data_IF_235134372753
#
_entry.id   IF_235134372753
#
_cell.length_a   1.000
_cell.length_b   1.000
_cell.length_c   1.000
_cell.angle_alpha   90.00
_cell.angle_beta   90.00
_cell.angle_gamma   90.00
#
_symmetry.space_group_name_H-M   'P 1'
#
loop_
_entity.id
_entity.type
_entity.pdbx_description
1 polymer ?
#
# COMPACT_ATOMS: atom_id res chain seq x y z
N UNK A 1 -17.25 6.23 16.76
CA UNK A 1 -16.46 4.81 17.53
C UNK A 1 -15.29 4.17 16.98
N UNK A 2 -15.04 3.53 15.58
CA UNK A 2 -14.51 2.91 15.61
C UNK A 2 -12.85 3.78 15.19
N UNK A 3 -13.17 5.07 15.10
CA UNK A 3 -11.84 5.75 15.02
C UNK A 3 -11.41 6.28 16.11
N UNK A 4 -12.37 6.12 17.10
CA UNK A 4 -11.97 6.83 18.30
C UNK A 4 -11.13 5.81 19.00
N UNK A 5 -11.78 4.46 19.43
CA UNK A 5 -11.74 3.02 19.96
C UNK A 5 -10.67 2.26 19.48
N UNK A 6 -10.83 1.98 18.16
CA UNK A 6 -9.71 1.48 17.36
C UNK A 6 -8.70 1.60 16.82
N UNK A 7 -8.47 3.23 16.30
CA UNK A 7 -7.38 3.91 15.54
C UNK A 7 -5.89 3.57 17.05
N UNK A 8 -6.64 3.34 18.54
CA UNK A 8 -5.28 3.21 19.47
C UNK A 8 -4.61 2.04 19.53
N UNK A 9 -5.68 1.64 19.20
CA UNK A 9 -5.42 -0.61 19.05
C UNK A 9 -4.07 -0.23 18.29
N UNK A 10 -4.68 0.18 16.69
CA UNK A 10 -4.14 0.29 15.43
C UNK A 10 -2.64 0.89 15.78
N UNK A 11 -2.05 1.15 16.52
CA UNK A 11 -1.11 1.92 17.14
C UNK A 11 -0.31 1.09 18.04
N UNK A 12 -0.80 -0.09 18.48
CA UNK A 12 -0.04 -0.70 19.28
C UNK A 12 1.36 -1.57 19.26
N UNK A 13 1.16 -1.31 17.74
CA UNK A 13 3.02 -2.04 17.04
C UNK A 13 3.83 -0.61 17.16
N UNK A 14 3.54 0.52 17.17
CA UNK A 14 4.11 1.52 17.02
C UNK A 14 4.60 1.50 18.73
N UNK A 15 4.35 1.37 19.41
CA UNK A 15 4.27 1.22 20.92
C UNK A 15 5.15 0.12 21.07
N UNK A 16 5.02 -1.07 20.74
CA UNK A 16 5.39 -2.16 21.07
C UNK A 16 7.13 -2.27 20.58
N UNK A 17 6.95 -1.75 19.63
CA UNK A 17 8.21 -1.32 18.66
C UNK A 17 9.72 -0.22 19.85
N UNK A 18 8.65 1.06 20.06
CA UNK A 18 9.32 1.57 20.79
C UNK A 18 9.56 0.59 22.35
N UNK A 19 8.74 -0.28 22.73
CA UNK A 19 9.12 -0.70 24.51
C UNK A 19 10.30 -1.83 23.76
N UNK A 20 10.38 -2.23 22.16
CA UNK A 20 11.15 -3.10 22.50
C UNK A 20 12.45 -2.99 21.78
N UNK A 21 12.61 -1.51 21.48
CA UNK A 21 13.82 -1.18 21.56
C UNK A 21 14.63 -0.79 22.72
N UNK A 22 14.15 -0.05 24.01
CA UNK A 22 14.15 0.58 25.12
C UNK A 22 14.55 -1.04 25.66
N UNK A 23 13.85 -1.97 25.63
CA UNK A 23 14.45 -3.12 26.19
C UNK A 23 15.06 -3.99 26.05
N UNK A 24 15.28 -4.41 24.60
CA UNK A 24 16.80 -5.39 23.50
C UNK A 24 17.94 -4.43 23.24
N UNK A 25 17.37 -3.40 23.24
CA UNK A 25 18.61 -2.31 22.64
C UNK A 25 18.95 -2.71 21.25
N UNK A 26 18.84 -3.33 20.30
CA UNK A 26 19.14 -4.22 19.15
C UNK A 26 19.53 -3.66 18.24
N UNK A 27 20.94 -4.04 17.24
CA UNK A 27 21.19 -3.50 16.55
C UNK A 27 20.58 -2.50 15.40
N UNK A 28 19.95 -3.47 14.76
CA UNK A 28 18.99 -2.79 14.25
C UNK A 28 17.47 -2.76 14.77
N UNK A 29 16.74 -1.19 14.75
CA UNK A 29 16.19 -1.10 15.87
C UNK A 29 13.99 -1.09 15.17
N UNK A 30 14.29 -2.54 13.93
CA UNK A 30 13.21 -2.86 13.38
C UNK A 30 13.10 -4.54 13.23
N UNK A 31 14.23 -5.54 14.41
CA UNK A 31 14.21 -6.38 14.33
C UNK A 31 12.85 -7.31 14.69
N UNK A 32 12.54 -6.30 15.69
CA UNK A 32 10.91 -6.69 16.40
C UNK A 32 9.65 -6.92 15.13
N UNK A 33 9.72 -6.52 13.77
CA UNK A 33 9.23 -6.49 13.13
C UNK A 33 9.41 -7.79 12.27
N UNK A 34 10.30 -8.74 12.61
CA UNK A 34 10.37 -10.14 12.69
C UNK A 34 9.71 -10.66 13.61
N UNK A 35 9.67 -10.58 14.29
CA UNK A 35 9.41 -11.12 15.72
C UNK A 35 8.03 -10.73 15.82
N UNK A 36 7.34 -10.01 14.81
CA UNK A 36 5.72 -9.87 14.42
C UNK A 36 5.43 -10.22 13.39
N UNK A 37 6.19 -10.57 12.56
CA UNK A 37 6.14 -11.10 11.23
C UNK A 37 5.31 -12.69 10.92
N UNK A 38 5.50 -13.17 12.41
CA UNK A 38 4.73 -14.28 12.35
C UNK A 38 3.40 -14.74 12.11
N UNK A 39 2.89 -13.20 12.35
CA UNK A 39 1.33 -13.27 12.10
C UNK A 39 0.74 -13.20 11.02
N UNK A 40 -0.37 -13.93 10.81
CA UNK A 40 -1.29 -14.27 9.75
C UNK A 40 -1.89 -13.06 9.08
N UNK A 41 -1.57 -12.57 8.24
CA UNK A 41 -2.70 -11.25 7.68
C UNK A 41 -2.84 -11.08 6.35
N UNK A 42 -4.04 -10.90 6.04
CA UNK A 42 -4.65 -10.40 4.85
C UNK A 42 -4.28 -10.38 3.76
N UNK A 43 -3.36 -8.91 4.17
CA UNK A 43 -2.05 -8.41 2.87
C UNK A 43 -0.93 -9.42 2.30
N UNK A 44 -0.83 -10.04 3.49
CA UNK A 44 0.49 -10.71 3.36
C UNK A 44 0.36 -12.42 2.72
N UNK A 45 -1.14 -12.46 3.22
CA UNK A 45 -1.64 -13.90 1.80
C UNK A 45 -2.09 -13.53 0.78
N UNK A 46 -2.50 -12.23 0.35
CA UNK A 46 -2.57 -11.46 -0.93
C UNK A 46 -1.53 -11.12 -2.30
N UNK A 47 -0.60 -11.23 -1.30
CA UNK A 47 1.00 -11.01 -1.72
C UNK A 47 1.39 -11.84 -2.19
N UNK A 48 0.99 -13.02 -1.27
CA UNK A 48 1.81 -14.37 -1.25
C UNK A 48 0.96 -14.97 -2.65
N UNK A 49 0.02 -15.18 -2.49
CA UNK A 49 -0.99 -15.34 -4.25
C UNK A 49 -0.55 -14.43 -5.24
N UNK A 50 -0.01 -13.58 -5.23
CA UNK A 50 0.48 -12.68 -6.43
C UNK A 50 1.94 -12.81 -7.18
N UNK A 51 2.72 -12.95 -5.73
CA UNK A 51 4.32 -13.63 -6.04
C UNK A 51 4.15 -15.26 -6.77
N UNK A 52 3.31 -16.41 -5.67
CA UNK A 52 3.17 -17.75 -6.41
C UNK A 52 2.81 -17.80 -7.63
N UNK A 53 2.17 -16.99 -8.21
CA UNK A 53 1.31 -16.66 -9.79
C UNK A 53 2.63 -15.71 -10.75
N UNK A 54 3.17 -14.55 -9.94
CA UNK A 54 4.52 -14.15 -10.73
C UNK A 54 5.77 -15.24 -10.95
N UNK A 55 6.03 -16.13 -10.13
CA UNK A 55 7.11 -17.38 -9.79
C UNK A 55 6.33 -18.42 -10.76
N UNK A 56 5.21 -18.61 -10.95
CA UNK A 56 4.60 -19.82 -12.20
C UNK A 56 5.34 -19.20 -13.23
N UNK A 57 4.66 -17.80 -13.31
CA UNK A 57 5.19 -17.01 -15.07
C UNK A 57 6.60 -17.55 -15.57
N UNK A 58 7.33 -16.99 -14.41
CA UNK A 58 9.18 -17.03 -14.60
C UNK A 58 9.51 -18.16 -14.65
N UNK A 59 8.90 -19.31 -13.98
CA UNK A 59 9.54 -20.97 -14.32
C UNK A 59 8.78 -21.52 -15.91
N UNK A 60 7.81 -20.71 -16.18
CA UNK A 60 7.17 -21.18 -17.65
C UNK A 60 7.64 -20.40 -18.61
N UNK A 61 8.56 -20.34 -19.95
CA UNK A 61 8.97 -19.65 -20.48
C UNK A 61 8.07 -19.60 -21.62
N UNK A 62 7.33 -20.05 -22.00
CA UNK A 62 6.33 -20.19 -23.36
C UNK A 62 5.35 -19.34 -22.78
N UNK A 63 5.06 -19.37 -21.54
CA UNK A 63 3.63 -18.95 -20.93
C UNK A 63 3.89 -16.86 -20.56
N UNK A 64 4.92 -16.36 -20.43
CA UNK A 64 5.40 -15.18 -20.17
C UNK A 64 5.44 -14.34 -21.81
N UNK A 65 5.73 -14.81 -22.89
CA UNK A 65 5.45 -14.85 -24.24
C UNK A 65 4.27 -14.62 -24.82
N UNK A 66 3.14 -15.76 -24.51
CA UNK A 66 1.80 -15.80 -24.56
C UNK A 66 1.25 -14.69 -24.12
N UNK A 67 1.69 -14.44 -22.97
CA UNK A 67 0.48 -12.98 -22.20
C UNK A 67 0.79 -11.76 -22.39
N UNK A 68 2.01 -11.70 -23.19
CA UNK A 68 2.59 -10.21 -23.67
C UNK A 68 1.87 -10.31 -25.02
N UNK A 69 1.30 -11.41 -25.79
CA UNK A 69 0.34 -11.32 -26.94
C UNK A 69 -0.96 -11.61 -26.68
N UNK A 70 -1.70 -10.95 -25.59
CA UNK A 70 -2.48 -11.40 -25.01
C UNK A 70 -3.35 -12.89 -24.91
N UNK A 71 -2.59 -13.87 -25.19
CA UNK A 71 -3.51 -15.43 -25.18
C UNK A 71 -3.73 -16.09 -23.64
N UNK A 72 -4.44 -15.72 -23.68
CA UNK A 72 -5.09 -15.92 -21.69
C UNK A 72 -5.33 -17.72 -21.62
N UNK A 73 -4.58 -18.32 -22.51
CA UNK A 73 -5.12 -20.16 -22.63
C UNK A 73 -4.65 -21.10 -21.13
N UNK A 74 -3.61 -20.69 -20.95
CA UNK A 74 -3.44 -21.49 -19.48
C UNK A 74 -4.66 -21.79 -18.15
N UNK A 75 -4.93 -23.02 -18.27
CA UNK A 75 -5.90 -23.24 -16.79
C UNK A 75 -5.41 -22.95 -16.01
N UNK A 76 -4.34 -23.56 -15.55
CA UNK A 76 -3.48 -23.41 -13.84
C UNK A 76 -3.72 -21.97 -13.81
N UNK A 77 -2.68 -20.65 -14.14
CA UNK A 77 -2.91 -19.76 -13.92
C UNK A 77 -4.44 -18.77 -13.89
N UNK A 78 -5.23 -19.44 -15.09
CA UNK A 78 -6.82 -18.70 -14.54
C UNK A 78 -7.42 -18.70 -13.68
N UNK A 79 -7.33 -20.49 -13.66
CA UNK A 79 -8.00 -20.67 -12.02
C UNK A 79 -7.59 -19.94 -10.85
N UNK A 80 -5.78 -19.64 -10.68
CA UNK A 80 -5.34 -19.27 -9.53
C UNK A 80 -5.75 -17.74 -9.75
N UNK A 81 -5.91 -17.01 -11.19
CA UNK A 81 -6.80 -15.89 -11.11
C UNK A 81 -7.68 -15.34 -10.71
N UNK A 82 -8.65 -16.18 -11.18
CA UNK A 82 -10.06 -16.69 -10.38
C UNK A 82 -10.04 -16.57 -9.10
N UNK A 83 -9.67 -17.62 -8.21
CA UNK A 83 -9.48 -17.96 -6.74
C UNK A 83 -8.84 -16.64 -6.11
N UNK A 84 -7.95 -15.68 -6.89
CA UNK A 84 -7.73 -14.51 -6.46
C UNK A 84 -8.64 -13.41 -6.33
N UNK A 85 -9.20 -13.62 -7.60
CA UNK A 85 -10.30 -12.20 -7.56
C UNK A 85 -12.08 -12.86 -6.57
N UNK A 86 -11.80 -14.03 -6.49
CA UNK A 86 -12.76 -14.20 -5.82
C UNK A 86 -12.49 -13.89 -4.19
N UNK A 87 -11.14 -13.79 -3.49
CA UNK A 87 -10.96 -13.64 -2.21
C UNK A 87 -10.79 -12.32 -2.38
N UNK A 88 -10.27 -11.57 -3.52
CA UNK A 88 -9.74 -9.92 -3.27
C UNK A 88 -9.92 -9.46 -3.95
N UNK A 89 -11.07 -9.52 -5.07
CA UNK A 89 -11.18 -8.37 -6.38
C UNK A 89 -12.13 -7.74 -5.97
N UNK A 90 -12.89 -7.70 -4.78
CA UNK A 90 -14.13 -6.64 -4.00
C UNK A 90 -12.92 -6.07 -3.27
N UNK A 91 -11.22 -5.68 -2.79
CA UNK A 91 -10.94 -4.83 -2.24
C UNK A 91 -10.72 -3.56 -3.49
N UNK A 92 -11.06 -3.09 -3.04
CA UNK A 92 -11.20 -1.59 -3.87
C UNK A 92 -9.82 -0.69 -3.23
N UNK A 93 -8.82 -0.63 -4.02
CA UNK A 93 -8.24 0.64 -3.33
C UNK A 93 -9.27 1.71 -3.70
N UNK A 94 -9.63 2.96 -2.68
CA UNK A 94 -10.39 4.37 -2.75
C UNK A 94 -11.37 4.10 -3.23
N UNK A 95 -11.25 4.50 -5.25
CA UNK A 95 -12.61 4.15 -6.02
C UNK A 95 -12.18 3.70 -7.24
N UNK A 96 -11.42 2.38 -7.34
CA UNK A 96 -11.02 2.04 -8.80
C UNK A 96 -11.46 0.18 -8.28
N UNK A 97 -11.24 -0.10 -9.36
CA UNK A 97 -11.91 -2.08 -9.11
C UNK A 97 -10.25 -2.68 -9.63
N UNK A 98 -9.16 -2.05 -9.20
CA UNK A 98 -7.87 -2.39 -9.66
C UNK A 98 -8.06 -4.25 -9.65
N UNK A 99 -8.31 -4.78 -8.74
CA UNK A 99 -8.28 -6.36 -9.11
C UNK A 99 -9.58 -7.30 -9.31
N UNK A 100 -10.01 -6.50 -9.73
CA UNK A 100 -11.52 -7.41 -10.11
C UNK A 100 -11.56 -7.90 -11.30
N UNK A 101 -10.87 -8.17 -12.59
CA UNK A 101 -11.01 -8.36 -13.67
C UNK A 101 -9.50 -8.85 -13.99
N UNK A 102 -9.15 -10.36 -14.42
CA UNK A 102 -8.43 -10.98 -14.63
C UNK A 102 -7.35 -10.21 -15.65
N UNK A 103 -7.62 -9.50 -16.17
CA UNK A 103 -6.55 -8.89 -17.30
C UNK A 103 -5.07 -8.16 -16.12
N UNK A 104 -6.39 -7.15 -15.47
CA UNK A 104 -5.71 -5.91 -14.42
C UNK A 104 -4.69 -7.28 -13.74
N UNK A 105 -5.16 -8.16 -12.76
CA UNK A 105 -3.94 -8.98 -12.20
C UNK A 105 -3.32 -9.73 -12.88
N UNK A 106 -3.31 -10.21 -14.15
CA UNK A 106 -2.28 -10.77 -15.07
C UNK A 106 -0.94 -9.76 -15.35
N UNK A 107 -1.75 -8.41 -15.60
CA UNK A 107 -0.79 -7.42 -15.95
C UNK A 107 -0.11 -7.44 -14.69
N UNK A 108 -0.64 -6.99 -13.55
CA UNK A 108 0.44 -6.83 -12.39
C UNK A 108 0.98 -8.18 -11.67
N UNK A 109 0.37 -9.56 -11.97
CA UNK A 109 1.48 -10.28 -12.17
C UNK A 109 2.70 -10.58 -12.98
N UNK A 110 2.24 -10.16 -14.38
CA UNK A 110 3.27 -9.99 -15.24
C UNK A 110 4.75 -8.82 -14.68
N UNK A 111 4.28 -8.03 -14.21
CA UNK A 111 5.24 -6.86 -14.05
C UNK A 111 6.09 -7.47 -12.51
N UNK A 112 5.40 -8.45 -11.77
CA UNK A 112 6.34 -8.83 -10.65
C UNK A 112 7.10 -9.87 -11.39
N UNK A 113 6.76 -10.56 -12.16
CA UNK A 113 7.81 -11.58 -12.99
C UNK A 113 8.68 -10.77 -13.61
N UNK A 114 8.65 -9.71 -14.34
CA UNK A 114 10.07 -9.36 -14.68
C UNK A 114 10.85 -8.69 -14.05
N UNK A 115 10.43 -8.77 -12.88
CA UNK A 115 11.49 -8.71 -11.75
C UNK A 115 12.36 -9.83 -10.85
N UNK A 116 13.16 -9.58 -10.74
CA UNK A 116 14.25 -10.57 -10.44
C UNK A 116 13.35 -11.07 -8.59
N UNK A 117 13.20 -11.99 -8.32
CA UNK A 117 13.02 -12.77 -6.76
C UNK A 117 13.04 -11.39 -5.38
N UNK A 118 12.31 -10.84 -5.37
CA UNK A 118 12.87 -9.62 -4.59
C UNK A 118 14.04 -10.52 -3.17
N UNK A 119 15.32 -9.75 -3.27
CA UNK A 119 15.87 -10.26 -1.84
C UNK A 119 15.31 -9.98 -0.39
N UNK A 120 14.44 -10.40 0.02
CA UNK A 120 13.96 -10.44 1.40
C UNK A 120 14.95 -10.04 2.29
N UNK A 121 15.40 -8.93 2.74
CA UNK A 121 16.09 -8.89 3.14
C UNK A 121 16.57 -9.39 4.54
N UNK A 122 15.06 -9.38 5.22
CA UNK A 122 14.81 -10.48 6.22
C UNK A 122 14.85 -11.79 5.91
N UNK A 123 16.11 -12.17 6.51
CA UNK A 123 16.55 -13.81 7.24
C UNK A 123 15.19 -14.23 7.31
N UNK A 124 14.65 -15.05 7.34
CA UNK A 124 13.40 -16.24 8.17
C UNK A 124 14.68 -16.70 9.30
N UNK A 125 15.16 -15.70 9.94
CA UNK A 125 16.09 -16.09 10.87
C UNK A 125 15.13 -16.39 12.41
N UNK A 126 15.04 -17.45 12.59
CA UNK A 126 14.21 -18.53 13.57
C UNK A 126 13.42 -17.28 14.10
N UNK A 127 12.27 -17.01 14.10
CA UNK A 127 11.40 -16.25 15.36
C UNK A 127 11.34 -16.39 16.22
N UNK A 128 11.49 -17.65 16.99
CA UNK A 128 11.59 -18.48 17.65
C UNK A 128 12.56 -17.94 18.67
N UNK A 129 13.90 -17.76 17.89
CA UNK A 129 15.40 -17.49 18.48
C UNK A 129 15.33 -15.98 18.96
N UNK A 130 14.35 -14.87 18.02
CA UNK A 130 14.37 -13.57 18.47
C UNK A 130 13.52 -13.91 19.69
N UNK A 131 12.22 -14.28 19.83
CA UNK A 131 11.63 -14.65 20.52
C UNK A 131 12.35 -14.68 22.32
N UNK A 132 12.92 -15.53 21.96
CA UNK A 132 14.09 -16.34 23.47
C UNK A 132 15.05 -15.03 23.72
N UNK A 133 15.56 -14.18 22.86
CA UNK A 133 16.31 -12.80 22.86
C UNK A 133 15.53 -12.29 23.72
N UNK A 134 13.97 -12.16 23.50
CA UNK A 134 13.76 -11.05 23.62
C UNK A 134 13.03 -11.26 25.42
N UNK A 135 12.59 -12.47 25.34
CA UNK A 135 12.03 -13.26 26.83
C UNK A 135 13.55 -13.07 27.72
N UNK A 136 14.85 -13.10 27.18
CA UNK A 136 15.62 -13.30 28.26
C UNK A 136 15.95 -11.76 28.79
N UNK A 137 15.81 -11.24 28.38
CA UNK A 137 15.49 -9.37 29.14
C UNK A 137 14.77 -9.29 30.09
N UNK A 138 13.91 -10.16 30.84
CA UNK A 138 12.93 -10.25 31.45
C UNK A 138 13.15 -11.26 32.80
N UNK A 139 12.95 -10.93 33.92
CA UNK A 139 13.16 -11.86 35.32
C UNK A 139 11.66 -12.56 34.60
N UNK A 140 11.83 -14.19 35.94
CA UNK A 140 10.54 -14.82 35.68
C UNK A 140 9.62 -14.50 36.16
N UNK A 141 9.09 -13.49 37.01
CA UNK A 141 7.60 -12.91 37.29
C UNK A 141 7.58 -11.92 36.16
N UNK A 142 8.31 -11.38 36.00
CA UNK A 142 8.07 -10.33 34.16
C UNK A 142 7.87 -11.30 33.39
N UNK A 143 8.31 -12.32 32.85
CA UNK A 143 8.11 -13.26 31.41
C UNK A 143 6.90 -13.31 30.69
N UNK A 144 5.65 -13.59 31.85
CA UNK A 144 4.33 -13.74 31.50
C UNK A 144 4.06 -12.51 31.16
N UNK A 145 4.12 -11.25 31.82
CA UNK A 145 3.79 -10.01 31.29
C UNK A 145 4.46 -9.36 29.71
N UNK A 146 5.71 -9.81 29.75
CA UNK A 146 6.42 -9.74 28.47
C UNK A 146 5.97 -10.32 27.63
N UNK A 147 5.14 -12.37 27.23
CA UNK A 147 4.23 -12.65 26.53
C UNK A 147 3.17 -11.83 26.32
N UNK A 148 2.58 -11.53 27.41
CA UNK A 148 0.87 -10.89 27.25
C UNK A 148 1.17 -9.54 25.94
N UNK A 149 2.29 -8.93 26.46
CA UNK A 149 2.57 -7.48 25.60
C UNK A 149 2.95 -7.74 24.25
N UNK A 150 4.12 -8.61 23.60
CA UNK A 150 4.03 -9.48 22.20
C UNK A 150 2.55 -9.78 21.69
N UNK A 151 2.01 -10.80 22.64
CA UNK A 151 0.45 -10.76 22.02
C UNK A 151 -0.20 -9.83 21.72
N UNK A 152 -0.42 -8.98 22.96
CA UNK A 152 -1.10 -7.91 21.99
C UNK A 152 -0.60 -6.82 21.03
N UNK A 153 0.73 -6.89 20.73
CA UNK A 153 1.07 -6.23 19.38
C UNK A 153 1.31 -6.81 18.58
N UNK A 154 0.97 -7.81 18.27
CA UNK A 154 0.81 -9.01 17.08
C UNK A 154 -0.72 -9.37 17.17
N UNK A 155 -1.08 -9.09 17.77
CA UNK A 155 -2.86 -8.81 17.69
C UNK A 155 -3.68 -7.18 17.15
N UNK A 156 -2.51 -6.47 17.84
CA UNK A 156 -3.02 -4.82 17.19
C UNK A 156 -2.42 -4.82 15.76
N UNK A 157 -1.19 -5.84 15.19
CA UNK A 157 -0.66 -5.99 14.30
C UNK A 157 -1.84 -5.78 12.71
N UNK A 158 -1.98 -7.87 13.48
CA UNK A 158 -2.96 -8.06 12.60
C UNK A 158 -4.58 -7.04 12.46
N UNK A 159 -5.04 -6.57 13.11
CA UNK A 159 -6.01 -5.75 13.23
C UNK A 159 -5.83 -4.91 12.27
N UNK A 160 -4.83 -4.12 12.50
CA UNK A 160 -4.50 -2.74 11.58
C UNK A 160 -4.80 -3.53 10.05
N UNK A 161 -3.87 -4.54 9.99
CA UNK A 161 -3.89 -4.92 8.52
C UNK A 161 -5.16 -5.21 8.10
N UNK A 162 -5.87 -6.34 8.81
CA UNK A 162 -7.08 -6.73 8.03
C UNK A 162 -8.52 -5.93 8.29
N UNK A 163 -8.22 -5.27 9.35
CA UNK A 163 -9.41 -4.18 8.90
C UNK A 163 -9.55 -3.35 7.89
N UNK A 164 -8.17 -2.44 7.71
CA UNK A 164 -7.88 -2.13 6.05
C UNK A 164 -8.68 -2.67 4.93
N UNK A 165 -8.22 -3.91 4.90
CA UNK A 165 -8.83 -5.26 3.89
C UNK A 165 -10.24 -5.11 3.98
N UNK A 166 -10.93 -5.03 5.31
CA UNK A 166 -12.17 -5.54 5.33
C UNK A 166 -12.96 -4.28 5.24
N UNK A 167 -12.41 -3.02 5.27
CA UNK A 167 -12.99 -2.00 5.67
C UNK A 167 -13.16 -1.31 3.92
N UNK A 168 -11.62 -1.91 3.14
CA UNK A 168 -11.89 -1.56 1.49
C UNK A 168 -12.63 -2.44 0.93
N UNK A 169 -12.95 -3.87 1.49
CA UNK A 169 -14.38 -4.56 0.81
C UNK A 169 -15.70 -3.93 1.06
N UNK A 170 -16.04 -3.05 2.12
CA UNK A 170 -17.12 -2.35 2.27
C UNK A 170 -17.22 -0.76 1.57
N UNK A 171 -16.13 -0.39 1.41
CA UNK A 171 -16.23 0.71 0.57
C UNK A 171 -16.45 0.53 -1.08
N UNK A 172 -16.09 -1.00 -1.22
CA UNK A 172 -16.14 -1.40 -2.58
C UNK A 172 -17.28 -1.59 -2.95
N UNK A 173 -18.03 -2.49 -1.69
CA UNK A 173 -19.59 -2.60 -2.54
C UNK A 173 -20.60 -1.09 -2.42
N UNK A 174 -19.76 0.02 -1.27
CA UNK A 174 -20.40 1.05 -1.58
C UNK A 174 -20.69 1.65 -2.90
N UNK A 175 -19.39 1.55 -3.64
CA UNK A 175 -18.69 2.49 -5.05
C UNK A 175 -19.54 1.73 -5.72
N UNK A 176 -19.46 -0.02 -6.02
CA UNK A 176 -21.09 -0.37 -6.83
C UNK A 176 -22.35 -0.13 -6.81
N UNK A 177 -22.87 0.03 -5.49
CA UNK A 177 -23.71 0.60 -5.15
C UNK A 177 -24.38 1.53 -6.06
N UNK A 178 -22.66 3.31 -5.86
CA UNK A 178 -22.86 4.44 -6.65
C UNK A 178 -22.97 4.07 -7.99
N UNK A 179 -22.22 3.45 -8.57
CA UNK A 179 -21.89 2.89 -9.95
C UNK A 179 -23.34 2.67 -10.79
N UNK A 180 -23.79 1.75 -10.27
CA UNK A 180 -25.37 1.36 -10.32
C UNK A 180 -26.68 2.23 -10.28
N UNK A 181 -26.39 2.86 -9.28
CA UNK A 181 -27.25 4.49 -9.34
C UNK A 181 -27.14 5.07 -10.36
N UNK A 182 -25.39 5.88 -10.33
CA UNK A 182 -25.29 6.60 -11.76
C UNK A 182 -26.01 6.02 -13.55
N UNK A 183 -25.69 4.79 -13.62
CA UNK A 183 -26.31 4.03 -14.53
C UNK A 183 -27.77 4.00 -14.56
N UNK A 184 -28.71 3.50 -13.29
CA UNK A 184 -30.20 3.85 -13.37
C UNK A 184 -30.62 5.60 -13.95
N UNK A 185 -29.76 6.48 -13.52
CA UNK A 185 -30.43 7.59 -13.60
C UNK A 185 -29.69 8.26 -14.59
N UNK A 186 -29.08 7.93 -15.51
CA UNK A 186 -29.04 7.71 -17.06
C UNK A 186 -29.75 7.49 -17.98
N UNK A 187 -30.09 6.02 -17.38
CA UNK A 187 -31.52 5.54 -18.27
C UNK A 187 -32.40 6.28 -17.73
N UNK A 188 -32.67 6.99 -17.29
CA UNK A 188 -34.05 7.40 -16.57
C UNK A 188 -34.30 9.26 -17.58
N UNK A 189 -33.05 9.59 -18.36
CA UNK A 189 -33.20 10.68 -19.13
C UNK A 189 -32.92 12.06 -18.13
N UNK A 190 -32.72 11.65 -16.78
CA UNK A 190 -32.29 12.64 -15.76
C UNK A 190 -30.85 13.14 -16.21
N UNK A 191 -30.56 14.29 -15.93
CA UNK A 191 -29.25 14.77 -16.74
C UNK A 191 -27.84 13.85 -16.54
N UNK A 192 -26.80 14.43 -17.47
CA UNK A 192 -25.71 13.56 -16.89
C UNK A 192 -25.06 14.35 -15.64
N UNK A 193 -24.78 13.59 -14.99
CA UNK A 193 -23.91 14.31 -13.80
C UNK A 193 -22.58 14.04 -13.62
N UNK A 194 -22.04 14.85 -13.87
CA UNK A 194 -20.64 15.25 -13.74
C UNK A 194 -20.00 14.61 -11.83
N UNK A 195 -18.50 14.17 -11.97
CA UNK A 195 -18.20 13.90 -10.75
C UNK A 195 -18.70 14.20 -9.35
N UNK A 196 -19.74 13.40 -9.26
CA UNK A 196 -20.88 13.42 -7.78
C UNK A 196 -20.13 12.75 -6.32
N UNK A 197 -19.16 13.48 -5.26
CA UNK A 197 -19.26 13.50 -4.30
C UNK A 197 -20.34 12.18 -3.89
N UNK A 198 -19.54 11.13 -3.11
CA UNK A 198 -20.68 10.04 -2.49
C UNK A 198 -21.47 11.44 -1.65
N UNK A 199 -21.23 11.85 -0.79
CA UNK A 199 -22.45 12.90 0.05
C UNK A 199 -23.79 13.34 -0.49
N UNK A 200 -23.28 14.13 -1.76
CA UNK A 200 -23.63 14.85 -2.31
C UNK A 200 -24.94 13.73 -3.36
N UNK A 201 -24.34 12.25 -3.18
CA UNK A 201 -25.36 11.04 -3.87
C UNK A 201 -26.82 11.40 -2.84
N UNK A 202 -25.84 10.82 -1.77
CA UNK A 202 -26.60 10.58 -0.89
C UNK A 202 -27.95 11.34 -0.34
N UNK A 203 -27.92 12.84 -0.41
CA UNK A 203 -28.27 14.10 -0.23
C UNK A 203 -29.36 14.24 -1.38
N UNK A 204 -28.95 13.68 -2.67
CA UNK A 204 -29.83 13.42 -4.32
C UNK A 204 -30.74 12.23 -3.94
N UNK A 205 -30.52 11.23 -3.23
CA UNK A 205 -31.72 10.21 -2.94
C UNK A 205 -32.91 10.72 -1.91
N UNK A 206 -32.56 11.66 -1.05
CA UNK A 206 -33.30 12.02 -0.06
C UNK A 206 -34.43 12.76 -0.96
N UNK A 207 -33.73 14.10 -1.41
CA UNK A 207 -34.61 14.91 -2.08
C UNK A 207 -34.45 14.94 -3.35
N UNK A 208 -36.35 14.62 -3.71
CA UNK A 208 -36.47 14.21 -5.12
C UNK A 208 -36.17 15.35 -5.94
N UNK A 209 -35.83 16.27 -5.86
CA UNK A 209 -35.17 17.55 -6.51
C UNK A 209 -33.57 17.72 -7.54
N UNK A 210 -33.44 18.61 -8.61
CA UNK A 210 -32.21 18.19 -9.17
C UNK A 210 -30.93 18.84 -8.40
N UNK A 211 -29.72 18.14 -8.62
CA UNK A 211 -28.82 18.35 -7.67
C UNK A 211 -28.36 19.48 -8.66
N UNK A 212 -27.85 20.53 -7.67
CA UNK A 212 -27.07 21.43 -8.02
C UNK A 212 -25.57 21.12 -7.97
N UNK A 213 -24.82 21.44 -9.44
CA UNK A 213 -23.84 21.45 -9.46
C UNK A 213 -22.83 21.75 -8.12
N UNK A 214 -22.35 21.69 -6.97
CA UNK A 214 -21.06 22.59 -6.31
C UNK A 214 -20.58 23.65 -6.90
N UNK A 215 -21.00 24.51 -6.27
CA UNK A 215 -20.11 25.89 -6.76
C UNK A 215 -18.58 25.13 -6.93
N UNK A 216 -17.74 25.79 -7.60
CA UNK A 216 -16.67 25.85 -8.33
C UNK A 216 -15.91 26.46 -7.30
N UNK A 217 -15.36 25.54 -6.57
CA UNK A 217 -13.42 25.63 -5.23
C UNK A 217 -13.24 27.24 -6.07
N UNK A 218 -13.10 28.50 -5.78
CA UNK A 218 -12.18 29.70 -6.37
C UNK A 218 -10.99 29.02 -6.68
N UNK A 219 -11.03 28.59 -8.02
CA UNK A 219 -9.39 28.54 -8.49
C UNK A 219 -8.33 29.82 -8.34
N UNK A 220 -7.78 29.92 -7.46
CA UNK A 220 -6.66 30.79 -6.96
C UNK A 220 -6.20 30.96 -8.49
N UNK A 221 -6.13 31.62 -9.38
CA UNK A 221 -5.17 31.81 -10.23
C UNK A 221 -3.58 32.08 -9.89
N UNK A 222 -2.86 31.30 -9.96
CA UNK A 222 -1.69 30.85 -9.42
C UNK A 222 -1.11 31.71 -10.57
N UNK A 223 -0.83 32.79 -10.80
CA UNK A 223 -0.32 33.22 -12.35
C UNK A 223 1.27 33.80 -11.74
N UNK A 224 1.57 33.55 -10.50
CA UNK A 224 2.53 33.21 -9.99
C UNK A 224 4.03 32.55 -10.48
N UNK A 225 5.30 33.24 -10.43
CA UNK A 225 6.45 32.32 -10.76
C UNK A 225 6.47 30.97 -10.11
N UNK A 226 6.08 29.47 -10.11
CA UNK A 226 6.27 28.65 -9.36
C UNK A 226 7.11 27.79 -9.40
N UNK A 227 7.82 28.00 -8.37
CA UNK A 227 9.37 27.64 -7.76
C UNK A 227 9.14 26.25 -8.22
N UNK A 228 10.40 25.38 -8.71
CA UNK A 228 10.18 24.21 -8.47
C UNK A 228 11.61 23.70 -7.91
N UNK A 229 10.98 23.08 -7.14
CA UNK A 229 12.28 22.63 -6.05
C UNK A 229 12.87 21.26 -6.61
N UNK A 230 14.18 21.53 -7.23
CA UNK A 230 15.00 20.55 -8.11
C UNK A 230 15.77 19.49 -6.97
N UNK A 231 15.34 19.52 -6.10
CA UNK A 231 15.86 19.07 -4.31
C UNK A 231 14.97 19.04 -3.30
N UNK A 232 14.15 18.15 -2.66
CA UNK A 232 13.47 17.99 -1.85
C UNK A 232 14.10 17.46 -0.71
N UNK A 233 14.26 17.74 0.50
CA UNK A 233 14.39 16.91 2.50
C UNK A 233 13.68 15.98 2.56
N UNK A 234 13.59 15.12 3.37
CA UNK A 234 12.97 14.61 4.01
C UNK A 234 13.58 14.02 5.12
N UNK A 235 13.02 12.50 5.21
CA UNK A 235 13.20 11.71 6.75
C UNK A 235 14.05 10.27 5.75
N UNK A 236 15.71 9.86 5.88
CA UNK A 236 15.71 9.01 5.64
C UNK A 236 15.15 7.41 6.26
N UNK A 237 14.58 6.75 5.87
CA UNK A 237 13.69 6.04 6.24
C UNK A 237 14.08 4.15 5.71
N UNK A 238 14.80 4.23 4.02
CA UNK A 238 15.04 2.68 3.90
C UNK A 238 16.31 3.24 3.02
N UNK A 239 17.92 2.69 3.52
CA UNK A 239 19.08 2.49 2.56
C UNK A 239 19.05 2.21 1.38
N UNK A 240 19.74 3.21 0.99
CA UNK A 240 19.81 2.96 -0.72
C UNK A 240 20.06 4.05 -1.44
N UNK A 241 20.47 4.01 -2.86
CA UNK A 241 20.14 5.14 -3.90
C UNK A 241 19.14 4.16 -5.39
N UNK A 242 18.25 5.31 -5.39
CA UNK A 242 17.49 4.83 -6.97
C UNK A 242 17.36 5.16 -7.61
N UNK A 243 17.06 5.67 -8.88
CA UNK A 243 16.17 6.46 -9.69
C UNK A 243 15.40 6.16 -11.06
N UNK A 244 13.94 6.42 -11.15
CA UNK A 244 13.31 6.19 -12.18
C UNK A 244 12.01 7.44 -12.73
N UNK A 245 11.34 6.72 -12.90
CA UNK A 245 10.06 7.30 -12.96
C UNK A 245 9.40 7.58 -12.04
N UNK A 246 8.47 8.71 -11.70
CA UNK A 246 7.76 9.15 -10.79
C UNK A 246 6.58 8.58 -10.86
N UNK A 247 5.51 7.98 -9.83
CA UNK A 247 4.27 7.18 -10.34
C UNK A 247 3.78 7.60 -9.18
N UNK A 248 2.90 9.20 -8.85
CA UNK A 248 1.80 10.09 -7.62
C UNK A 248 1.00 8.88 -7.88
N UNK A 249 0.69 8.21 -6.26
CA UNK A 249 -1.14 7.22 -6.15
C UNK A 249 -1.59 9.09 -5.34
N UNK A 250 -2.10 9.19 -5.88
CA UNK A 250 -3.41 9.85 -5.73
C UNK A 250 -4.81 8.95 -5.59
N UNK A 251 -4.66 8.43 -6.50
CA UNK A 251 -6.31 7.44 -6.82
C UNK A 251 -5.69 6.00 -6.65
N UNK A 252 -6.49 5.09 -6.60
CA UNK A 252 -6.37 3.45 -6.65
C UNK A 252 -5.66 3.11 -8.11
N UNK A 253 -6.21 3.81 -8.98
CA UNK A 253 -6.23 3.29 -10.90
C UNK A 253 -4.64 3.56 -11.09
N UNK A 254 -4.09 4.58 -10.44
CA UNK A 254 -2.48 4.92 -10.62
C UNK A 254 -1.71 3.44 -9.90
N UNK A 255 -2.44 2.98 -9.39
CA UNK A 255 -1.93 1.63 -8.42
C UNK A 255 -1.70 0.45 -9.87
N UNK A 256 -2.63 0.48 -10.39
CA UNK A 256 -3.16 -0.64 -11.62
C UNK A 256 -1.95 -0.21 -12.89
N UNK A 257 -1.56 1.31 -13.31
CA UNK A 257 -0.91 1.15 -14.19
C UNK A 257 0.67 1.13 -13.98
N UNK A 258 1.44 0.71 -12.53
CA UNK A 258 2.42 1.14 -11.84
C UNK A 258 3.38 -0.22 -12.70
N UNK A 259 4.29 0.51 -12.52
CA UNK A 259 5.48 -0.03 -13.83
C UNK A 259 6.52 -0.58 -12.70
N UNK A 260 7.26 -1.73 -12.70
CA UNK A 260 8.37 -2.28 -12.32
C UNK A 260 9.75 -1.22 -12.59
N UNK A 261 10.14 -0.42 -11.38
CA UNK A 261 11.35 0.20 -11.88
C UNK A 261 10.18 1.86 -11.27
N UNK A 262 9.54 2.02 -11.00
CA UNK A 262 8.82 3.50 -10.48
C UNK A 262 9.37 3.95 -9.71
N UNK A 263 9.61 5.40 -9.22
CA UNK A 263 9.22 5.64 -7.88
C UNK A 263 8.00 5.84 -7.75
N UNK A 264 7.32 4.82 -6.04
CA UNK A 264 6.11 5.32 -5.54
C UNK A 264 6.44 6.42 -4.90
N UNK A 265 5.46 7.64 -5.05
CA UNK A 265 4.58 8.53 -4.27
C UNK A 265 3.33 8.93 -3.35
N UNK A 266 3.31 8.95 -2.85
CA UNK A 266 2.16 8.88 -1.85
C UNK A 266 1.82 9.66 -0.92
N UNK A 267 0.70 9.51 -0.03
CA UNK A 267 0.45 10.17 1.24
C UNK A 267 1.24 9.26 2.70
N UNK A 268 0.84 8.08 2.30
CA UNK A 268 1.24 7.01 3.31
C UNK A 268 1.13 5.89 2.33
N UNK A 269 1.68 4.74 2.75
CA UNK A 269 1.69 3.14 1.94
C UNK A 269 0.93 2.68 3.24
N UNK A 270 -0.65 2.12 2.84
CA UNK A 270 -1.17 1.23 3.40
C UNK A 270 -1.05 0.02 3.50
N UNK A 271 -1.92 -1.74 4.20
CA UNK A 271 -1.73 -2.88 3.44
C UNK A 271 -2.40 -2.86 2.20
N UNK A 272 -3.38 -1.79 1.28
CA UNK A 272 -3.63 -1.88 0.37
C UNK A 272 -2.94 -1.68 -0.45
N UNK A 273 -1.47 -0.98 -0.35
CA UNK A 273 -0.70 -0.96 -1.49
C UNK A 273 0.15 -2.11 -1.51
N UNK A 274 0.63 -2.78 -0.17
CA UNK A 274 1.96 -3.33 -0.17
C UNK A 274 2.47 -4.26 -1.25
N UNK A 275 1.14 -4.66 -2.26
CA UNK A 275 1.73 -5.88 -3.70
C UNK A 275 2.55 -4.67 -4.36
N UNK A 276 2.14 -3.64 -4.82
CA UNK A 276 3.05 -2.58 -5.53
C UNK A 276 4.69 -2.44 -4.92
N UNK A 277 4.93 -2.33 -3.79
CA UNK A 277 6.16 -1.90 -3.26
C UNK A 277 7.23 -2.73 -3.67
N UNK A 278 6.97 -4.22 -3.83
CA UNK A 278 7.97 -4.70 -4.69
C UNK A 278 8.07 -4.38 -5.98
N UNK A 279 7.55 -3.74 -6.49
CA UNK A 279 7.69 -3.47 -8.19
C UNK A 279 8.70 -2.14 -8.07
N UNK A 280 8.69 -1.08 -6.91
CA UNK A 280 9.51 0.06 -6.65
C UNK A 280 10.69 0.59 -6.20
N UNK A 281 11.24 0.98 -7.13
CA UNK A 281 12.76 1.26 -7.35
C UNK A 281 13.43 2.41 -5.82
N UNK A 282 12.23 2.78 -5.69
CA UNK A 282 12.08 3.51 -4.20
C UNK A 282 10.95 3.87 -3.68
N UNK A 283 10.87 4.57 -2.90
CA UNK A 283 9.76 5.13 -2.04
C UNK A 283 9.84 6.35 -1.31
N UNK A 284 9.04 7.13 -1.70
CA UNK A 284 8.58 9.13 -1.29
C UNK A 284 7.08 9.15 -0.44
N UNK A 285 7.24 9.43 0.81
CA UNK A 285 5.87 9.52 1.41
C UNK A 285 5.53 10.93 2.23
N UNK A 286 4.49 11.04 2.19
CA UNK A 286 4.35 12.69 2.88
C UNK A 286 4.41 12.23 4.52
N UNK A 287 3.54 11.40 4.46
CA UNK A 287 3.87 10.95 6.11
C UNK A 287 5.23 10.76 6.79
N UNK A 288 5.89 11.25 8.20
CA UNK A 288 7.68 10.77 8.06
C UNK A 288 7.33 10.09 10.32
N UNK A 289 8.12 9.64 9.79
CA UNK A 289 8.57 8.68 11.39
C UNK A 289 9.27 7.27 10.73
N UNK A 290 10.22 7.43 11.71
CA UNK A 290 10.90 6.08 11.12
C UNK A 290 10.29 4.72 11.61
N UNK A 291 9.04 4.41 12.17
CA UNK A 291 8.08 3.23 12.07
C UNK A 291 6.71 3.22 11.93
N UNK A 292 6.62 4.15 10.48
CA UNK A 292 5.71 4.00 9.93
C UNK A 292 5.58 3.25 8.85
N UNK A 293 4.51 2.58 8.10
CA UNK A 293 4.36 1.11 7.41
C UNK A 293 5.29 1.39 6.02
N UNK A 294 5.22 2.59 6.01
CA UNK A 294 6.39 2.53 4.33
C UNK A 294 7.91 2.58 4.91
N UNK A 295 8.24 3.30 5.60
CA UNK A 295 9.48 2.93 5.58
C UNK A 295 9.77 1.25 6.68
N UNK A 296 9.10 0.70 7.06
CA UNK A 296 8.93 -0.85 7.58
C UNK A 296 9.31 -1.61 6.36
N UNK A 297 8.24 -1.43 5.56
CA UNK A 297 8.16 -2.44 4.25
C UNK A 297 9.32 -1.67 3.05
N UNK A 298 9.76 -0.55 2.84
CA UNK A 298 11.18 -0.45 2.17
C UNK A 298 11.99 -0.70 2.79
N UNK A 299 12.33 -1.00 4.27
CA UNK A 299 13.82 -1.74 4.55
C UNK A 299 13.67 -3.27 4.44
N UNK A 300 12.60 -3.97 4.57
CA UNK A 300 12.35 -5.49 4.68
C UNK A 300 12.76 -5.91 3.16
N UNK A 301 11.71 -5.16 2.20
CA UNK A 301 12.27 -5.26 0.93
C UNK A 301 13.81 -4.57 0.32
N UNK A 302 14.15 -3.80 1.35
CA UNK A 302 15.66 -3.37 0.71
C UNK A 302 15.41 -1.76 -0.12
N UNK A 303 14.46 -1.38 -0.42
CA UNK A 303 14.12 -0.49 -1.01
C UNK A 303 14.28 1.18 -0.51
N UNK A 304 15.19 2.08 -1.13
CA UNK A 304 15.63 3.36 -0.54
C UNK A 304 13.64 3.76 -0.11
N UNK A 305 14.25 4.75 0.53
CA UNK A 305 12.75 5.13 1.26
C UNK A 305 13.08 6.48 1.94
N UNK A 306 12.24 7.41 1.13
CA UNK A 306 12.46 8.96 2.25
C UNK A 306 11.02 8.83 2.82
N UNK A 307 10.86 9.82 3.83
CA UNK A 307 9.60 10.03 4.24
C UNK A 307 9.19 11.56 5.09
N UNK A 308 8.27 12.08 5.14
CA UNK A 308 7.86 13.07 5.89
C UNK A 308 8.27 14.40 5.17
N UNK A 309 7.82 13.89 3.92
CA UNK A 309 8.10 15.35 3.05
C UNK A 309 6.48 16.00 2.72
N UNK A 310 6.09 17.23 3.32
CA UNK A 310 4.72 17.07 3.67
C UNK A 310 4.05 17.09 2.22
N UNK A 311 4.67 18.02 1.15
CA UNK A 311 3.85 18.36 0.06
C UNK A 311 4.19 17.67 -0.93
N UNK A 312 4.89 16.42 -0.78
CA UNK A 312 5.53 15.37 -1.93
C UNK A 312 4.78 14.87 -3.31
N UNK A 313 3.05 14.55 -2.66
CA UNK A 313 2.57 14.25 -4.08
C UNK A 313 2.00 16.04 -4.78
N UNK A 314 2.18 17.19 -4.49
CA UNK A 314 2.10 18.67 -5.18
C UNK A 314 3.25 19.00 -5.87
N UNK A 315 4.14 18.42 -5.00
CA UNK A 315 5.75 18.84 -5.95
C UNK A 315 6.23 18.11 -6.58
N UNK A 316 5.99 16.42 -6.64
CA UNK A 316 6.41 15.41 -7.63
C UNK A 316 5.01 15.20 -8.53
N UNK A 317 5.14 15.38 -9.97
CA UNK A 317 3.99 14.35 -10.87
C UNK A 317 4.59 13.15 -11.51
N UNK A 318 3.49 13.04 -11.43
CA UNK A 318 3.63 11.24 -12.14
C UNK A 318 4.30 11.37 -13.65
N UNK A 319 5.34 11.11 -13.93
CA UNK A 319 6.27 10.88 -14.82
C UNK A 319 7.18 11.52 -15.35
N UNK A 320 7.80 12.11 -13.75
CA UNK A 320 8.74 13.15 -13.13
C UNK A 320 9.85 12.38 -13.41
N UNK A 321 11.04 12.37 -13.81
CA UNK A 321 12.59 11.88 -13.65
C UNK A 321 13.04 12.13 -11.78
N UNK A 322 12.94 10.92 -11.16
CA UNK A 322 13.42 11.37 -9.89
C UNK A 322 14.32 10.30 -9.44
N UNK A 323 15.34 10.94 -8.48
CA UNK A 323 16.35 10.51 -7.67
C UNK A 323 16.27 10.36 -6.20
N UNK A 324 15.89 9.04 -5.61
CA UNK A 324 15.94 9.07 -4.32
C UNK A 324 17.17 8.97 -3.13
N UNK A 325 18.01 9.47 -2.71
CA UNK A 325 18.95 8.68 -1.58
C UNK A 325 17.97 8.77 -0.47
N UNK A 326 17.80 7.49 0.23
CA UNK A 326 17.12 6.84 1.04
C UNK A 326 18.36 7.06 2.45
N UNK A 327 19.67 7.04 2.31
CA UNK A 327 21.02 7.55 3.42
C UNK A 327 20.62 9.21 3.58
N UNK A 328 20.56 9.76 2.73
CA UNK A 328 20.52 11.15 3.18
C UNK A 328 18.99 12.25 3.36
N UNK A 329 18.30 11.02 3.37
CA UNK A 329 16.53 11.90 2.89
C UNK A 329 16.47 12.64 1.93
N UNK A 330 17.49 12.51 0.31
CA UNK A 330 17.14 13.70 -0.58
C UNK A 330 16.44 12.87 -1.68
N UNK A 331 15.32 13.70 -2.39
CA UNK A 331 14.64 13.44 -3.46
C UNK A 331 15.07 14.49 -4.79
N UNK A 332 15.71 14.15 -5.77
CA UNK A 332 16.04 14.86 -6.81
C UNK A 332 14.76 14.72 -7.43
N UNK A 333 14.17 15.95 -8.36
CA UNK A 333 13.35 16.05 -9.44
C UNK A 333 14.10 16.60 -10.91
N UNK A 334 14.10 15.64 -11.41
CA UNK A 334 14.81 15.83 -12.82
C UNK A 334 14.49 17.06 -13.86
#
# INVERSE_FOLDING_TARGET
>A
MYWKEFIPFAHGIRLFGVFYNDTVSPSDPYEFMELLGATEMESTERNQMLEQMALYIRTNSGLADKLKNNIYDDEQLMKEVHQFIEKYGDISFGTSYCLSNPKSVISLVMELALQSAPKKRLKTGNVEALKNNYLSHFQDEQRTYAVEILDLARASYQMRDNDNVYLSRIKTQVLQAVDLYKIRLEKSGKQKIGNLDIENIIESLHENESVQKPHSERTFDQTGFKMKARQIVGQPAGPGIAEGIARVIIDPSDLSEFKAGEILICDAIDPGMTFVVPLSAAIVERRGGMLIHGAIIAREYGIPCVTGIPDATTLIQSGDEVTVDGYLGIVIVG
#
